data_IF_666954578679
#
_entry.id   IF_666954578679
#
_cell.length_a   1.000
_cell.length_b   1.000
_cell.length_c   1.000
_cell.angle_alpha   90.00
_cell.angle_beta   90.00
_cell.angle_gamma   90.00
#
_symmetry.space_group_name_H-M   'P 1'
#
loop_
_entity.id
_entity.type
_entity.pdbx_description
1 polymer ?
#
# COMPACT_ATOMS: atom_id res chain seq x y z
N UNK A 1 0.57 1.76 27.31
CA UNK A 1 0.33 0.29 26.50
C UNK A 1 -1.14 0.55 26.07
N UNK A 2 -1.41 0.16 24.76
CA UNK A 2 -2.77 0.68 24.12
C UNK A 2 -2.67 -1.37 23.85
N UNK A 3 -4.30 -1.31 23.57
CA UNK A 3 -4.97 -2.42 22.92
C UNK A 3 -5.44 -2.62 21.69
N UNK A 4 -4.36 -3.17 20.49
CA UNK A 4 -4.63 -2.90 19.12
C UNK A 4 -5.02 -4.22 18.72
N UNK A 5 -5.79 -3.88 17.30
CA UNK A 5 -6.38 -5.33 16.39
C UNK A 5 -5.24 -5.14 15.24
N UNK A 6 -4.89 -5.93 14.40
CA UNK A 6 -4.78 -5.91 13.42
C UNK A 6 -5.42 -6.59 11.89
N UNK A 7 -5.70 -6.53 10.70
CA UNK A 7 -6.65 -6.87 10.30
C UNK A 7 -5.85 -7.05 8.68
N UNK A 8 -5.51 -8.26 8.66
CA UNK A 8 -4.42 -8.36 7.41
C UNK A 8 -3.50 -8.41 7.20
N UNK A 9 -3.10 -9.49 7.36
CA UNK A 9 -1.69 -9.81 7.46
C UNK A 9 -0.23 -9.99 6.08
N UNK A 10 -1.19 -9.75 5.25
CA UNK A 10 -0.18 -9.27 3.90
C UNK A 10 1.43 -9.13 3.98
N UNK A 11 1.82 -9.13 2.34
CA UNK A 11 3.42 -8.51 2.46
C UNK A 11 3.73 -7.39 3.53
N UNK A 12 2.69 -6.50 3.45
CA UNK A 12 2.93 -5.49 3.95
C UNK A 12 2.51 -5.42 5.84
N UNK A 13 0.95 -5.61 5.89
CA UNK A 13 0.82 -5.85 7.32
C UNK A 13 1.22 -7.05 8.54
N UNK A 14 1.89 -8.13 7.96
CA UNK A 14 2.47 -8.86 8.82
C UNK A 14 3.99 -8.25 9.02
N UNK A 15 4.99 -7.80 8.69
CA UNK A 15 5.80 -6.66 9.67
C UNK A 15 5.30 -5.12 10.49
N UNK A 16 4.05 -4.91 9.19
CA UNK A 16 3.76 -3.80 10.77
C UNK A 16 3.65 -4.08 12.24
N UNK A 17 1.88 -5.34 11.70
CA UNK A 17 1.65 -5.70 13.11
C UNK A 17 3.24 -6.20 14.17
N UNK A 18 4.01 -6.96 13.45
CA UNK A 18 5.34 -7.09 14.44
C UNK A 18 5.81 -5.58 15.35
N UNK A 19 6.03 -4.81 14.30
CA UNK A 19 6.45 -3.46 14.82
C UNK A 19 5.71 -2.97 16.20
N UNK A 20 4.22 -3.33 16.16
CA UNK A 20 3.51 -3.03 17.30
C UNK A 20 3.54 -3.50 18.27
N UNK A 21 4.00 -5.50 18.24
CA UNK A 21 4.16 -5.40 19.56
C UNK A 21 5.66 -5.14 20.09
N UNK A 22 6.86 -4.87 19.31
CA UNK A 22 7.65 -4.69 19.73
C UNK A 22 8.01 -3.01 20.37
N UNK A 23 6.90 -2.27 19.84
CA UNK A 23 6.59 -1.02 20.42
C UNK A 23 6.25 -0.71 21.92
N UNK A 24 5.60 -2.65 22.43
CA UNK A 24 5.13 -2.71 24.00
C UNK A 24 3.67 -2.93 23.59
N UNK A 25 2.95 -2.83 22.68
CA UNK A 25 1.56 -3.02 22.72
C UNK A 25 0.98 -3.98 22.51
N UNK A 26 -0.23 -4.24 23.25
CA UNK A 26 -1.09 -5.62 23.41
C UNK A 26 -1.67 -5.62 22.08
N UNK A 27 -1.04 -6.88 20.70
CA UNK A 27 -1.90 -6.93 19.63
C UNK A 27 -2.62 -8.23 19.33
N UNK A 28 -3.84 -8.04 19.09
CA UNK A 28 -4.67 -9.32 18.08
C UNK A 28 -4.59 -9.45 16.96
N UNK A 29 -4.32 -10.24 16.29
CA UNK A 29 -4.63 -9.96 14.61
C UNK A 29 -5.00 -10.64 13.85
N UNK A 30 -6.17 -10.58 12.85
CA UNK A 30 -6.89 -11.52 12.00
C UNK A 30 -6.03 -11.51 10.60
N UNK A 31 -6.25 -12.81 9.99
CA UNK A 31 -6.36 -12.71 8.51
C UNK A 31 -7.05 -13.39 7.99
N UNK A 32 -7.66 -13.43 6.74
CA UNK A 32 -8.57 -14.29 5.95
C UNK A 32 -8.20 -15.66 6.00
N UNK A 33 -7.25 -16.23 5.94
CA UNK A 33 -6.34 -17.29 6.05
C UNK A 33 -5.61 -17.70 7.59
N UNK A 34 -6.08 -18.20 8.33
CA UNK A 34 -6.07 -18.28 10.16
C UNK A 34 -4.94 -18.88 10.50
N UNK A 35 -4.39 -20.36 9.58
CA UNK A 35 -3.02 -20.19 9.86
C UNK A 35 -1.78 -19.51 9.34
N UNK A 36 -2.47 -18.22 8.44
CA UNK A 36 -0.97 -16.88 8.62
C UNK A 36 -0.95 -16.45 10.00
N UNK A 37 -2.26 -16.08 10.50
CA UNK A 37 -2.76 -15.39 11.80
C UNK A 37 -1.99 -16.46 13.22
N UNK A 38 -1.78 -17.69 13.31
CA UNK A 38 -1.27 -18.58 14.05
C UNK A 38 0.06 -18.46 13.85
N UNK A 39 0.51 -18.32 12.64
CA UNK A 39 1.74 -18.66 12.53
C UNK A 39 2.28 -16.73 13.06
N UNK A 40 2.10 -15.86 12.77
CA UNK A 40 2.52 -14.05 13.12
C UNK A 40 2.33 -14.77 14.43
N UNK A 41 1.38 -15.18 15.68
CA UNK A 41 1.31 -15.12 16.82
C UNK A 41 2.20 -16.13 17.37
N UNK A 42 2.53 -16.97 17.04
CA UNK A 42 3.86 -18.02 17.51
C UNK A 42 5.22 -17.25 17.15
N UNK A 43 5.52 -16.87 16.20
CA UNK A 43 6.85 -16.06 15.84
C UNK A 43 6.76 -14.57 16.39
N UNK A 44 6.03 -13.74 16.95
CA UNK A 44 6.32 -12.73 17.03
C UNK A 44 5.80 -12.45 18.33
N UNK A 45 4.85 -13.12 18.97
CA UNK A 45 4.57 -13.07 20.38
C UNK A 45 3.59 -11.99 21.03
N UNK A 46 1.83 -11.95 19.87
CA UNK A 46 1.04 -11.47 20.07
C UNK A 46 -0.58 -12.54 19.98
N UNK A 47 -1.40 -12.24 20.20
CA UNK A 47 -2.49 -12.90 20.11
C UNK A 47 -2.97 -13.18 18.29
N UNK A 48 -4.08 -13.98 18.75
CA UNK A 48 -4.82 -14.25 17.09
C UNK A 48 -6.30 -14.18 17.42
N UNK A 49 -7.54 -13.81 16.60
CA UNK A 49 -8.53 -14.11 16.77
C UNK A 49 -9.43 -14.93 15.46
N UNK A 50 -10.07 -15.59 15.30
CA UNK A 50 -11.10 -15.92 13.87
C UNK A 50 -12.23 -15.15 13.02
N UNK A 51 -12.34 -13.68 13.36
CA UNK A 51 -13.17 -12.55 13.11
C UNK A 51 -12.44 -11.04 13.35
N UNK A 52 -12.62 -10.79 12.31
CA UNK A 52 -12.42 -9.35 12.61
C UNK A 52 -13.12 -8.52 13.94
N UNK A 53 -14.33 -8.82 14.00
CA UNK A 53 -14.94 -8.23 15.64
C UNK A 53 -14.37 -8.86 16.93
N UNK A 54 -13.98 -10.14 16.57
CA UNK A 54 -13.10 -10.98 17.94
C UNK A 54 -11.65 -9.98 18.09
N UNK A 55 -11.34 -9.74 17.04
CA UNK A 55 -9.98 -9.55 16.67
C UNK A 55 -10.00 -7.78 17.56
N UNK A 56 -10.99 -7.17 16.95
CA UNK A 56 -11.32 -5.93 17.57
C UNK A 56 -11.89 -5.37 18.86
N UNK A 57 -12.27 -6.58 19.49
CA UNK A 57 -13.21 -6.69 21.16
C UNK A 57 -12.32 -5.96 21.63
N UNK A 58 -12.38 -4.53 22.36
CA UNK A 58 -12.04 -4.00 23.49
C UNK A 58 -10.65 -3.35 22.91
N UNK A 59 -10.41 -3.23 21.81
CA UNK A 59 -8.95 -2.49 20.96
C UNK A 59 -9.32 -1.18 21.17
N UNK A 60 -8.00 -0.79 21.85
CA UNK A 60 -8.35 1.12 21.36
C UNK A 60 -8.29 1.48 19.72
N UNK A 61 -7.22 0.73 19.29
CA UNK A 61 -7.05 0.76 18.15
C UNK A 61 -7.16 -0.32 17.40
N UNK A 62 -8.05 -0.41 16.04
CA UNK A 62 -8.05 -1.37 15.00
C UNK A 62 -7.63 -0.39 13.55
N UNK A 63 -6.04 -1.20 13.58
CA UNK A 63 -6.03 -1.07 11.90
C UNK A 63 -5.76 -2.37 10.84
N UNK A 64 -6.10 -1.84 9.71
CA UNK A 64 -6.17 -2.96 8.82
C UNK A 64 -5.32 -2.57 7.34
N UNK A 65 -4.98 -3.88 6.74
CA UNK A 65 -4.25 -3.33 5.68
C UNK A 65 -4.19 -4.57 4.62
N UNK A 66 -5.63 -4.70 3.52
CA UNK A 66 -5.80 -5.74 3.23
C UNK A 66 -5.53 -5.52 1.54
N UNK A 67 -6.46 -6.20 0.48
CA UNK A 67 -6.18 -5.91 -0.97
C UNK A 67 -6.81 -4.53 -1.57
N UNK A 68 -8.38 -4.28 -1.55
CA UNK A 68 -8.68 -3.42 -2.44
C UNK A 68 -10.04 -3.11 -1.55
N UNK A 69 -10.84 -2.47 -2.18
CA UNK A 69 -12.43 -1.78 -1.36
C UNK A 69 -13.37 -3.30 -1.09
N UNK A 70 -13.60 -3.62 -1.94
CA UNK A 70 -14.26 -5.11 -1.32
C UNK A 70 -13.54 -5.61 -0.10
N UNK A 71 -12.30 -6.12 -0.15
CA UNK A 71 -11.61 -6.54 0.95
C UNK A 71 -11.84 -5.85 1.69
N UNK A 72 -11.80 -4.56 2.13
CA UNK A 72 -11.91 -3.52 3.34
C UNK A 72 -13.02 -3.81 3.65
N UNK A 73 -14.21 -3.19 2.83
CA UNK A 73 -15.85 -3.48 3.47
C UNK A 73 -16.02 -4.71 4.26
N UNK A 74 -15.71 -5.96 3.58
CA UNK A 74 -15.21 -7.68 4.26
C UNK A 74 -15.03 -7.38 5.78
N UNK A 75 -13.94 -6.98 5.79
CA UNK A 75 -13.02 -6.46 7.22
C UNK A 75 -13.67 -5.68 8.22
N UNK A 76 -14.34 -4.70 7.60
CA UNK A 76 -15.02 -3.64 8.51
C UNK A 76 -16.81 -3.74 8.51
N UNK A 77 -17.50 -4.75 7.65
CA UNK A 77 -19.11 -4.56 7.84
C UNK A 77 -19.55 -5.86 7.85
N UNK A 78 -20.69 -6.03 8.27
CA UNK A 78 -21.41 -7.20 8.67
C UNK A 78 -21.44 -7.42 10.20
N UNK A 79 -21.93 -9.07 10.40
CA UNK A 79 -21.83 -9.80 12.16
C UNK A 79 -20.49 -9.89 12.75
N UNK A 80 -19.75 -10.14 11.37
CA UNK A 80 -18.19 -10.82 11.85
C UNK A 80 -17.47 -9.62 11.11
N UNK A 81 -17.66 -8.52 11.05
CA UNK A 81 -16.96 -7.46 10.59
C UNK A 81 -16.27 -6.18 12.08
N UNK A 82 -14.89 -5.57 11.90
CA UNK A 82 -14.83 -4.76 12.65
C UNK A 82 -15.55 -4.33 13.46
N UNK A 83 -16.91 -3.30 12.87
CA UNK A 83 -17.37 -2.23 13.34
C UNK A 83 -18.02 -2.97 14.59
N UNK A 84 -18.99 -4.49 14.26
CA UNK A 84 -19.40 -4.76 15.36
C UNK A 84 -18.56 -5.43 16.35
N UNK A 85 -17.17 -5.26 16.52
CA UNK A 85 -16.40 -5.82 17.64
C UNK A 85 -15.79 -4.22 18.59
N UNK A 86 -15.79 -3.46 17.96
CA UNK A 86 -15.11 -2.15 18.26
C UNK A 86 -16.05 -1.07 19.05
N UNK A 87 -15.56 -0.45 20.40
CA UNK A 87 -16.13 0.36 21.38
C UNK A 87 -16.51 1.46 20.79
N UNK A 88 -17.02 2.49 21.36
CA UNK A 88 -17.19 3.42 21.33
C UNK A 88 -16.19 4.11 21.79
N UNK A 89 -15.44 5.47 20.89
CA UNK A 89 -14.21 6.03 21.20
C UNK A 89 -13.08 5.43 20.97
N UNK A 90 -12.87 4.25 20.27
CA UNK A 90 -11.65 3.24 19.71
C UNK A 90 -11.72 4.14 17.96
N UNK A 91 -10.40 3.97 17.31
CA UNK A 91 -10.07 4.13 16.21
C UNK A 91 -9.65 3.63 15.40
N UNK A 92 -10.37 3.26 13.77
CA UNK A 92 -9.97 2.60 12.85
C UNK A 92 -8.75 3.59 12.07
N UNK A 93 -8.51 3.02 11.83
CA UNK A 93 -7.04 3.24 10.82
C UNK A 93 -6.30 2.07 9.52
N UNK A 94 -7.33 2.90 8.51
CA UNK A 94 -6.97 1.88 7.35
C UNK A 94 -5.72 2.06 6.63
N UNK A 95 -4.71 1.23 6.58
CA UNK A 95 -3.64 1.54 5.68
C UNK A 95 -3.87 0.82 3.84
N UNK A 96 -5.00 0.36 3.94
CA UNK A 96 -5.32 -0.40 2.41
C UNK A 96 -4.88 0.72 1.85
N UNK A 97 -4.89 0.58 0.02
CA UNK A 97 -5.15 1.49 -0.97
C UNK A 97 -6.75 1.55 -1.37
N UNK A 98 -7.67 1.56 -1.10
CA UNK A 98 -8.88 1.70 -1.96
C UNK A 98 -9.11 3.43 -2.51
N UNK A 99 -10.43 3.27 -2.94
CA UNK A 99 -11.21 4.36 -3.25
C UNK A 99 -11.60 5.43 -1.78
N UNK A 100 -11.65 6.48 -2.61
CA UNK A 100 -12.12 7.66 -1.13
C UNK A 100 -13.49 8.06 -0.96
N UNK A 101 -13.72 6.83 -2.02
CA UNK A 101 -15.80 6.60 -2.18
C UNK A 101 -15.54 5.77 -0.55
N UNK A 102 -15.37 4.57 -1.07
CA UNK A 102 -15.29 3.02 0.29
C UNK A 102 -15.07 4.02 1.66
N UNK A 103 -13.88 4.65 1.55
CA UNK A 103 -13.63 5.40 2.59
C UNK A 103 -14.01 6.42 3.25
N UNK A 104 -14.67 7.34 2.76
CA UNK A 104 -15.76 7.89 3.33
C UNK A 104 -17.11 7.79 3.96
N UNK A 105 -17.55 6.33 3.05
CA UNK A 105 -18.79 5.44 3.37
C UNK A 105 -18.55 4.59 4.77
N UNK A 106 -17.71 4.44 5.18
CA UNK A 106 -17.35 3.14 6.33
C UNK A 106 -16.82 4.36 7.26
N UNK A 107 -16.61 5.06 7.34
CA UNK A 107 -16.14 6.71 8.22
C UNK A 107 -17.57 6.87 8.53
N UNK A 108 -18.29 7.16 7.74
CA UNK A 108 -19.78 7.62 8.09
C UNK A 108 -20.34 6.71 8.84
N UNK A 109 -19.95 5.21 8.82
CA UNK A 109 -20.57 4.41 10.14
C UNK A 109 -20.08 3.95 10.60
N UNK A 110 -18.67 4.32 10.93
CA UNK A 110 -17.74 3.89 11.74
C UNK A 110 -18.42 5.44 13.10
N UNK A 111 -18.63 6.62 12.65
CA UNK A 111 -19.44 7.88 13.17
C UNK A 111 -20.35 7.38 13.52
N UNK A 112 -21.39 6.94 13.30
CA UNK A 112 -22.95 6.04 13.87
C UNK A 112 -23.02 5.38 14.91
N UNK A 113 -21.80 4.94 15.21
CA UNK A 113 -21.32 3.90 16.63
C UNK A 113 -20.13 5.03 17.46
N UNK A 114 -20.28 6.22 17.03
CA UNK A 114 -19.04 7.11 17.87
C UNK A 114 -17.41 6.48 17.59
N UNK A 115 -17.16 5.53 16.60
CA UNK A 115 -15.94 5.07 15.99
C UNK A 115 -15.02 6.03 15.22
N UNK A 116 -13.82 6.51 15.55
CA UNK A 116 -12.92 7.56 14.68
C UNK A 116 -12.48 6.85 13.92
N UNK A 117 -12.22 7.61 12.57
CA UNK A 117 -11.50 6.87 11.67
C UNK A 117 -10.23 8.10 11.16
N UNK A 118 -9.18 6.94 10.83
CA UNK A 118 -7.73 7.19 9.85
C UNK A 118 -8.00 6.94 8.43
N UNK A 119 -8.01 7.35 7.11
CA UNK A 119 -7.41 6.55 6.10
C UNK A 119 -5.94 6.83 5.83
N UNK A 120 -5.25 5.81 5.99
CA UNK A 120 -3.51 6.20 6.61
C UNK A 120 -2.73 5.25 5.49
N UNK A 121 -3.20 4.96 4.05
CA UNK A 121 -2.37 4.60 2.93
C UNK A 121 -0.95 5.12 3.42
N UNK A 122 0.01 3.68 3.03
CA UNK A 122 1.51 3.81 2.99
C UNK A 122 2.37 3.75 1.65
N UNK A 123 3.44 3.60 1.19
CA UNK A 123 4.41 4.05 0.68
C UNK A 123 5.69 4.13 1.26
N UNK A 124 6.59 3.39 0.12
CA UNK A 124 8.04 2.31 0.83
C UNK A 124 8.08 0.96 0.49
N UNK A 125 6.80 0.77 0.22
CA UNK A 125 7.00 -0.84 -0.04
C UNK A 125 7.56 -2.27 1.35
N UNK A 126 7.51 -3.24 0.66
CA UNK A 126 7.79 -4.14 1.51
C UNK A 126 9.18 -3.79 2.02
N UNK A 127 10.42 -3.64 1.63
CA UNK A 127 11.49 -3.16 2.52
C UNK A 127 11.16 -1.64 3.52
N UNK A 128 10.64 -1.60 3.11
CA UNK A 128 9.69 0.19 4.11
C UNK A 128 8.73 -0.62 5.23
N UNK A 129 8.34 -1.48 5.25
CA UNK A 129 6.99 -2.09 6.35
C UNK A 129 8.28 -2.70 6.55
N UNK A 130 9.21 -3.82 6.56
CA UNK A 130 10.19 -4.70 7.18
C UNK A 130 11.06 -4.01 8.07
N UNK A 131 11.44 -2.79 7.70
CA UNK A 131 12.79 -1.58 8.50
C UNK A 131 11.48 -0.66 9.54
N UNK A 132 10.61 -0.51 9.06
CA UNK A 132 9.35 -0.04 9.92
C UNK A 132 9.66 2.01 9.42
N UNK A 133 9.84 1.65 8.00
CA UNK A 133 10.70 3.18 7.44
C UNK A 133 9.36 3.71 6.22
N UNK A 134 7.92 3.05 6.77
CA UNK A 134 6.86 3.79 6.23
C UNK A 134 6.53 5.10 5.90
N UNK A 135 6.26 5.56 4.82
CA UNK A 135 5.68 6.98 4.56
C UNK A 135 3.88 6.64 4.69
N UNK A 136 3.77 7.90 5.47
CA UNK A 136 1.87 7.78 5.54
C UNK A 136 1.28 8.84 5.54
N UNK A 137 0.07 8.69 4.89
CA UNK A 137 -0.57 9.74 3.71
C UNK A 137 -2.13 9.71 4.73
N UNK A 138 -2.16 10.40 5.71
CA UNK A 138 -3.29 10.61 6.47
C UNK A 138 -4.44 11.56 6.40
N UNK A 139 -5.72 11.19 6.03
CA UNK A 139 -6.53 11.70 6.15
C UNK A 139 -7.75 11.34 7.49
N UNK A 140 -8.44 12.42 7.82
CA UNK A 140 -9.39 12.19 9.27
C UNK A 140 -9.35 13.44 10.13
N UNK A 141 -10.37 13.69 11.07
CA UNK A 141 -10.31 14.72 11.84
C UNK A 141 -8.74 14.20 12.71
N UNK A 142 -8.66 15.83 13.03
CA UNK A 142 -6.87 16.23 13.46
C UNK A 142 -6.87 15.49 15.26
N UNK A 143 -8.03 15.28 15.74
CA UNK A 143 -7.80 14.44 16.77
C UNK A 143 -7.62 13.19 16.52
N UNK A 144 -8.01 12.33 16.10
CA UNK A 144 -8.45 10.86 15.39
C UNK A 144 -6.83 10.63 14.94
N UNK A 145 -6.29 11.86 14.08
CA UNK A 145 -5.14 11.33 13.08
C UNK A 145 -3.85 11.83 14.43
N UNK A 146 -4.01 12.91 15.63
CA UNK A 146 -3.08 12.82 16.57
C UNK A 146 -2.84 11.54 17.08
N UNK A 147 -4.08 11.23 17.92
CA UNK A 147 -4.00 9.77 18.43
C UNK A 147 -3.78 8.72 17.44
N UNK A 148 -3.97 8.33 16.35
CA UNK A 148 -3.38 7.55 15.66
C UNK A 148 -2.09 7.74 15.41
N UNK A 149 -1.68 8.96 14.98
CA UNK A 149 0.03 9.00 14.59
C UNK A 149 0.64 8.40 15.34
N UNK A 150 0.54 8.35 16.97
CA UNK A 150 1.47 7.93 17.95
C UNK A 150 1.48 6.55 18.24
N UNK A 151 0.34 5.65 17.42
CA UNK A 151 0.57 4.27 16.93
C UNK A 151 1.60 3.61 16.08
N UNK A 152 1.14 4.50 14.78
CA UNK A 152 1.51 4.72 13.66
C UNK A 152 3.39 4.89 13.52
N UNK A 153 3.69 5.67 14.19
CA UNK A 153 5.12 5.74 14.87
C UNK A 153 5.55 4.62 14.92
N UNK A 154 5.35 3.16 15.13
CA UNK A 154 6.13 2.20 15.71
C UNK A 154 6.68 1.64 14.05
N UNK A 155 6.15 2.12 12.85
CA UNK A 155 6.54 1.35 11.89
C UNK A 155 6.81 2.87 10.58
N UNK A 156 7.20 3.81 10.53
CA UNK A 156 6.46 5.40 10.05
C UNK A 156 7.78 6.01 9.67
N UNK A 157 8.60 6.08 9.08
CA UNK A 157 9.94 7.21 8.59
C UNK A 157 8.99 8.45 9.25
N UNK A 158 7.89 8.92 8.31
CA UNK A 158 7.28 10.00 8.54
C UNK A 158 5.72 9.62 8.30
N UNK A 159 4.67 10.91 8.91
CA UNK A 159 3.48 10.33 9.02
C UNK A 159 2.77 12.17 8.71
N UNK A 160 1.89 12.34 7.94
CA UNK A 160 1.44 14.07 7.74
C UNK A 160 -0.10 13.84 7.19
N UNK A 161 -0.77 14.89 8.23
CA UNK A 161 -1.92 15.05 8.12
C UNK A 161 -2.53 15.57 6.56
N UNK A 162 -3.56 15.22 5.86
CA UNK A 162 -3.67 16.30 4.32
C UNK A 162 -5.01 16.69 4.82
N UNK A 163 -5.82 16.83 5.31
CA UNK A 163 -7.19 17.10 5.88
C UNK A 163 -8.21 16.20 5.74
N UNK A 164 -9.32 16.09 5.90
CA UNK A 164 -10.72 15.30 6.47
C UNK A 164 -10.27 13.50 5.48
N UNK A 165 -11.84 12.94 6.18
CA UNK A 165 -11.22 11.33 5.75
C UNK A 165 -11.29 11.38 4.27
N UNK A 166 -10.63 10.76 3.77
CA UNK A 166 -10.43 10.19 1.86
C UNK A 166 -8.96 11.29 1.87
N UNK A 167 -8.56 11.98 2.19
CA UNK A 167 -7.58 12.64 2.09
C UNK A 167 -5.82 12.20 2.01
N UNK A 168 -6.06 11.36 2.55
CA UNK A 168 -4.88 9.99 2.80
C UNK A 168 -4.84 9.04 1.82
N UNK A 169 -5.89 8.86 1.07
CA UNK A 169 -6.11 8.30 -0.13
C UNK A 169 -6.09 8.88 -1.12
N UNK A 170 -6.81 10.05 -1.48
CA UNK A 170 -6.67 10.74 -2.13
C UNK A 170 -4.50 11.22 -2.92
N UNK A 171 -4.08 11.57 -1.45
CA UNK A 171 -3.02 12.02 -1.44
C UNK A 171 -2.25 10.48 -2.02
N UNK A 172 -2.21 9.52 -1.75
CA UNK A 172 -1.85 8.42 -2.37
C UNK A 172 -2.04 8.08 -3.76
N UNK A 173 -3.17 7.74 -4.05
CA UNK A 173 -3.36 8.16 -5.60
C UNK A 173 -2.63 9.15 -6.44
N UNK A 174 -2.08 10.32 -5.76
CA UNK A 174 -0.79 11.02 -6.68
C UNK A 174 0.14 10.40 -6.40
N UNK A 175 0.76 9.99 -5.29
CA UNK A 175 1.79 8.83 -5.06
C UNK A 175 1.77 7.72 -6.47
N UNK A 176 1.13 7.10 -6.62
CA UNK A 176 0.58 6.41 -7.62
C UNK A 176 0.37 6.71 -9.36
N UNK A 177 0.24 7.94 -9.27
CA UNK A 177 0.28 8.78 -10.82
C UNK A 177 1.85 8.59 -11.05
N UNK A 178 2.21 9.61 -9.85
CA UNK A 178 3.76 9.90 -10.00
C UNK A 178 4.71 8.96 -9.94
N UNK A 179 4.31 7.99 -9.21
CA UNK A 179 5.54 6.21 -9.32
C UNK A 179 5.21 5.73 -11.65
N UNK A 180 3.92 5.62 -11.61
CA UNK A 180 3.93 5.20 -13.02
C UNK A 180 3.95 6.12 -14.25
N UNK A 181 4.20 7.31 -13.76
CA UNK A 181 5.16 7.91 -14.81
C UNK A 181 6.69 7.84 -14.78
N UNK A 182 7.42 7.70 -13.87
CA UNK A 182 8.31 7.39 -13.56
C UNK A 182 9.40 6.18 -13.93
N UNK A 183 8.36 4.67 -13.61
CA UNK A 183 9.00 3.68 -13.92
C UNK A 183 8.56 3.29 -14.99
N UNK A 184 8.14 3.72 -15.80
CA UNK A 184 7.82 3.84 -17.39
C UNK A 184 8.62 4.50 -17.84
N UNK A 185 9.47 5.82 -17.64
CA UNK A 185 10.35 6.61 -18.06
C UNK A 185 11.36 6.05 -17.80
N UNK A 186 11.86 5.37 -16.59
CA UNK A 186 12.91 4.86 -16.40
C UNK A 186 13.14 3.13 -17.56
N UNK A 187 12.29 2.43 -17.29
CA UNK A 187 11.87 1.47 -18.54
C UNK A 187 12.50 1.83 -20.02
N UNK A 188 11.95 2.54 -20.13
CA UNK A 188 12.23 3.37 -21.63
C UNK A 188 13.76 3.67 -21.68
N UNK A 189 14.30 4.62 -20.94
CA UNK A 189 15.54 5.21 -20.48
C UNK A 189 16.44 3.40 -20.15
N UNK A 190 16.24 2.94 -19.27
CA UNK A 190 17.52 1.47 -19.55
C UNK A 190 17.31 0.79 -20.75
N UNK A 191 16.31 0.52 -21.31
CA UNK A 191 16.05 -0.13 -22.14
C UNK A 191 16.76 0.55 -23.74
N UNK A 192 16.53 1.84 -23.94
CA UNK A 192 17.75 3.21 -24.43
C UNK A 192 19.13 2.58 -24.32
N UNK A 193 19.47 2.47 -23.36
CA UNK A 193 21.17 2.36 -22.70
C UNK A 193 22.04 0.56 -22.97
N UNK A 194 20.93 0.23 -23.01
CA UNK A 194 20.70 -1.50 -23.27
C UNK A 194 21.15 -1.61 -24.79
N UNK A 195 20.46 -1.30 -25.45
CA UNK A 195 20.49 -1.15 -26.69
C UNK A 195 21.65 -0.56 -27.77
N UNK A 196 21.60 0.54 -26.92
CA UNK A 196 22.88 1.64 -27.41
C UNK A 196 24.61 0.42 -26.96
N UNK A 197 24.07 -0.40 -26.34
CA UNK A 197 25.59 -1.36 -25.81
C UNK A 197 26.19 -0.27 -24.83
N UNK A 198 25.40 0.25 -23.64
CA UNK A 198 26.21 1.30 -22.34
C UNK A 198 25.71 -0.22 -21.47
N UNK A 199 26.71 0.14 -20.25
CA UNK A 199 26.65 -0.32 -19.19
C UNK A 199 25.07 0.02 -18.81
N UNK A 200 24.00 -0.32 -19.02
CA UNK A 200 22.89 0.09 -18.17
C UNK A 200 23.14 1.03 -16.70
N UNK A 201 23.24 -0.48 -15.34
CA UNK A 201 23.98 -0.33 -14.54
C UNK A 201 24.72 0.96 -13.61
N UNK A 202 25.74 1.08 -14.91
CA UNK A 202 26.72 2.47 -14.76
C UNK A 202 26.04 3.72 -15.10
N UNK A 203 25.29 3.51 -16.14
CA UNK A 203 24.16 4.68 -16.62
C UNK A 203 23.33 5.12 -15.81
N UNK A 204 22.62 4.23 -15.10
CA UNK A 204 21.47 4.72 -13.94
C UNK A 204 22.36 4.67 -12.37
N UNK A 205 23.41 4.63 -12.06
CA UNK A 205 24.18 5.11 -11.13
C UNK A 205 24.09 6.56 -10.92
N UNK A 206 24.83 6.85 -12.32
CA UNK A 206 25.57 8.09 -12.85
C UNK A 206 24.03 9.41 -12.94
N UNK A 207 23.11 8.66 -13.66
CA UNK A 207 22.20 9.42 -13.50
C UNK A 207 21.00 10.00 -12.43
N UNK A 208 21.07 8.73 -11.42
CA UNK A 208 20.02 9.24 -10.81
C UNK A 208 20.90 10.05 -9.76
N UNK A 209 21.86 10.38 -9.58
CA UNK A 209 22.41 11.68 -9.08
C UNK A 209 22.13 12.95 -9.80
N UNK A 210 21.57 13.00 -11.03
CA UNK A 210 21.34 14.24 -11.91
C UNK A 210 19.70 14.48 -11.94
N UNK A 211 19.69 15.66 -12.55
CA UNK A 211 17.96 15.63 -12.57
C UNK A 211 17.61 14.34 -13.38
N UNK A 212 18.09 13.86 -14.59
CA UNK A 212 17.22 12.18 -14.93
C UNK A 212 16.56 11.40 -13.61
N UNK A 213 17.43 11.81 -12.13
CA UNK A 213 17.23 10.99 -10.75
C UNK A 213 15.51 10.68 -10.72
N UNK A 214 15.66 9.40 -9.93
CA UNK A 214 14.33 9.33 -9.25
C UNK A 214 14.51 8.05 -8.87
N UNK A 215 13.66 8.11 -7.66
CA UNK A 215 13.70 6.86 -6.40
C UNK A 215 13.60 5.02 -7.36
N UNK A 216 12.91 5.40 -8.30
CA UNK A 216 12.46 4.12 -9.48
C UNK A 216 14.10 3.95 -10.10
N UNK A 217 14.74 4.91 -10.44
CA UNK A 217 16.20 4.69 -11.17
C UNK A 217 16.80 4.40 -9.80
N UNK A 218 17.49 4.80 -9.37
CA UNK A 218 18.03 4.52 -7.59
C UNK A 218 17.84 3.08 -7.36
N UNK A 219 16.51 2.73 -7.05
CA UNK A 219 16.26 1.12 -6.71
C UNK A 219 15.81 0.11 -7.45
N UNK A 220 15.57 0.29 -8.55
CA UNK A 220 14.97 -0.69 -9.59
C UNK A 220 16.02 -0.80 -10.87
N UNK A 221 16.88 0.19 -11.09
CA UNK A 221 17.52 -0.46 -11.96
C UNK A 221 18.33 -1.74 -12.59
N UNK A 222 18.94 -2.16 -11.05
CA UNK A 222 19.75 -3.52 -11.09
C UNK A 222 18.80 -4.34 -11.40
N UNK A 223 18.05 -4.61 -10.62
CA UNK A 223 16.63 -5.68 -10.96
C UNK A 223 16.40 -5.80 -12.86
N UNK A 224 16.01 -4.62 -12.88
CA UNK A 224 15.14 -4.36 -14.66
C UNK A 224 16.81 -5.13 -15.52
N UNK A 225 18.17 -4.50 -15.05
CA UNK A 225 18.97 -5.03 -16.19
C UNK A 225 18.85 -6.42 -16.06
N UNK A 226 19.22 -6.65 -14.53
CA UNK A 226 18.69 -8.38 -14.90
C UNK A 226 17.80 -9.46 -14.60
N UNK A 227 16.96 -8.91 -14.87
CA UNK A 227 15.66 -9.16 -15.37
C UNK A 227 15.28 -10.09 -14.09
N UNK A 228 14.77 -9.46 -12.78
CA UNK A 228 14.69 -9.81 -11.71
C UNK A 228 13.21 -9.16 -11.46
N UNK A 229 12.29 -9.89 -11.42
CA UNK A 229 10.93 -9.32 -11.24
C UNK A 229 10.18 -10.16 -9.42
N UNK A 230 10.62 -10.87 -9.42
CA UNK A 230 10.02 -11.52 -8.02
C UNK A 230 10.07 -10.97 -6.62
N UNK A 231 10.09 -9.45 -6.58
CA UNK A 231 10.11 -9.00 -5.06
C UNK A 231 8.93 -7.77 -5.38
N UNK A 232 8.68 -6.97 -4.60
CA UNK A 232 8.31 -5.78 -4.36
C UNK A 232 6.75 -5.77 -4.61
N UNK A 233 6.49 -4.33 -5.19
CA UNK A 233 4.51 -4.74 -5.72
C UNK A 233 4.21 -5.19 -6.74
N UNK A 234 3.11 -5.91 -6.89
CA UNK A 234 3.44 -6.64 -7.98
C UNK A 234 2.32 -5.78 -9.18
N UNK A 235 2.39 -6.07 -10.42
CA UNK A 235 1.99 -5.30 -11.41
C UNK A 235 0.40 -5.12 -11.01
N UNK A 236 -0.34 -6.23 -10.63
CA UNK A 236 -1.89 -6.72 -10.31
C UNK A 236 -2.37 -5.40 -9.43
N UNK A 237 -1.67 -5.00 -8.19
CA UNK A 237 -1.74 -4.54 -7.35
C UNK A 237 -1.58 -3.29 -7.33
N UNK A 238 -1.01 -2.75 -8.75
CA UNK A 238 -0.76 -1.47 -9.54
C UNK A 238 -1.77 -1.32 -10.64
N UNK A 239 -2.37 -2.26 -11.09
CA UNK A 239 -3.27 -1.99 -11.96
C UNK A 239 -4.79 -1.82 -10.77
N UNK A 240 -4.81 -2.32 -10.08
CA UNK A 240 -5.53 -1.58 -9.34
C UNK A 240 -5.43 -0.45 -8.59
N UNK A 241 -4.85 0.09 -8.01
CA UNK A 241 -4.04 1.45 -7.82
C UNK A 241 -4.26 2.63 -9.12
N UNK A 242 -4.18 2.73 -10.10
CA UNK A 242 -3.91 2.92 -11.09
C UNK A 242 -5.42 3.22 -11.54
N UNK A 243 -6.73 2.09 -11.50
CA UNK A 243 -7.55 1.81 -11.67
C UNK A 243 -8.32 2.85 -10.45
N UNK A 244 -8.26 2.94 -9.65
CA UNK A 244 -9.01 3.54 -8.74
C UNK A 244 -8.18 5.01 -8.60
N UNK A 245 -7.19 5.84 -9.45
CA UNK A 245 -6.85 6.86 -9.16
C UNK A 245 -7.26 7.68 -10.95
N UNK A 246 -7.64 6.68 -12.15
CA UNK A 246 -8.27 7.14 -12.77
C UNK A 246 -9.64 7.37 -12.86
N UNK A 247 -10.38 6.41 -12.26
CA UNK A 247 -11.69 6.32 -11.50
C UNK A 247 -12.00 7.59 -10.58
N UNK A 248 -11.21 8.36 -10.29
CA UNK A 248 -11.23 9.29 -9.03
C UNK A 248 -11.10 11.06 -10.03
N UNK A 249 -10.43 10.43 -10.96
CA UNK A 249 -9.77 11.99 -11.72
C UNK A 249 -11.39 12.13 -13.50
N UNK A 250 -11.60 10.99 -13.56
CA UNK A 250 -12.64 11.05 -14.28
C UNK A 250 -13.95 11.56 -13.41
N UNK A 251 -14.43 11.30 -11.94
CA UNK A 251 -15.50 11.82 -11.02
C UNK A 251 -14.92 13.72 -10.96
N UNK A 252 -13.47 13.89 -11.13
CA UNK A 252 -12.86 15.31 -10.76
C UNK A 252 -13.35 16.14 -12.39
N UNK A 253 -13.65 15.09 -13.16
CA UNK A 253 -13.33 15.76 -14.73
C UNK A 253 -12.01 15.84 -15.03
N UNK A 254 -10.91 15.66 -14.52
CA UNK A 254 -9.46 15.62 -14.91
C UNK A 254 -9.43 14.30 -15.42
N UNK A 255 -8.53 14.36 -16.76
CA UNK A 255 -7.62 13.67 -17.63
C UNK A 255 -6.04 13.31 -17.41
N UNK A 256 -6.03 12.33 -17.26
CA UNK A 256 -4.76 11.36 -16.76
C UNK A 256 -3.74 10.79 -18.04
N UNK A 257 -3.21 11.11 -19.03
CA UNK A 257 -3.18 10.16 -19.86
C UNK A 257 -2.23 9.25 -19.81
N UNK A 258 -1.07 9.92 -18.87
CA UNK A 258 0.53 9.04 -18.70
C UNK A 258 -0.33 7.86 -18.27
N UNK A 259 -1.09 8.07 -16.59
CA UNK A 259 -1.57 7.14 -15.73
C UNK A 259 -2.18 5.94 -16.85
N UNK A 260 -3.19 6.53 -17.44
CA UNK A 260 -4.09 5.60 -18.51
C UNK A 260 -3.35 5.06 -19.61
N UNK A 261 -2.12 5.74 -20.30
CA UNK A 261 -1.17 4.93 -21.05
C UNK A 261 -0.53 3.78 -20.36
N UNK A 262 0.64 3.91 -18.94
CA UNK A 262 0.84 3.11 -18.50
C UNK A 262 0.51 1.76 -17.51
N UNK A 263 -1.21 2.15 -17.07
CA UNK A 263 -1.74 1.14 -17.03
C UNK A 263 -2.64 0.09 -18.07
N UNK A 264 -2.41 0.36 -19.79
CA UNK A 264 -2.56 -0.18 -20.25
C UNK A 264 -1.41 -0.67 -20.82
N UNK A 265 -0.01 -0.89 -20.28
CA UNK A 265 1.31 -1.19 -20.33
C UNK A 265 1.03 -2.10 -19.87
N UNK A 266 0.97 -1.73 -18.14
CA UNK A 266 0.73 -2.85 -17.38
C UNK A 266 -0.14 -4.26 -17.86
N UNK A 267 -1.17 -4.04 -18.54
CA UNK A 267 -2.25 -4.64 -18.88
C UNK A 267 -0.87 -5.86 -19.88
N UNK A 268 -0.10 -5.24 -20.70
CA UNK A 268 0.42 -5.68 -21.55
C UNK A 268 1.11 -7.22 -20.77
N UNK A 269 2.16 -6.61 -19.59
CA UNK A 269 2.48 -7.56 -18.60
C UNK A 269 2.18 -8.47 -18.20
N UNK A 270 0.06 -8.00 -17.54
CA UNK A 270 -0.39 -9.42 -17.61
C UNK A 270 -0.44 -10.51 -18.63
N UNK A 271 -0.87 -9.64 -19.42
CA UNK A 271 -0.83 -11.28 -20.60
C UNK A 271 0.51 -11.68 -21.01
N UNK A 272 1.60 -11.26 -20.65
CA UNK A 272 2.77 -12.26 -20.39
C UNK A 272 3.11 -13.29 -19.40
N UNK A 273 2.58 -13.32 -18.18
CA UNK A 273 2.06 -13.80 -17.21
C UNK A 273 2.74 -12.93 -16.01
N UNK A 274 3.14 -11.74 -16.01
CA UNK A 274 3.77 -11.44 -15.21
C UNK A 274 3.04 -9.98 -14.03
N UNK A 275 2.10 -10.59 -13.80
CA UNK A 275 0.65 -10.10 -13.32
C UNK A 275 1.25 -10.01 -11.59
N UNK A 276 2.02 -10.60 -11.19
CA UNK A 276 3.00 -11.56 -9.85
C UNK A 276 4.14 -10.44 -10.01
N UNK A 277 4.99 -10.00 -11.23
CA UNK A 277 6.03 -9.37 -11.04
C UNK A 277 6.23 -7.73 -10.52
N UNK A 278 7.03 -7.57 -10.24
CA UNK A 278 7.20 -5.75 -9.76
C UNK A 278 6.86 -5.34 -10.74
N UNK A 279 6.34 -3.88 -10.48
CA UNK A 279 6.26 -2.52 -11.37
C UNK A 279 7.22 -2.50 -12.10
N UNK A 280 8.59 -2.66 -12.12
CA UNK A 280 9.66 -2.43 -12.88
C UNK A 280 9.52 -3.17 -14.01
N UNK A 281 8.55 -3.83 -13.82
CA UNK A 281 8.59 -5.20 -14.86
C UNK A 281 8.32 -4.42 -16.45
N UNK A 282 7.66 -3.49 -16.38
CA UNK A 282 7.45 -2.37 -17.93
C UNK A 282 8.29 -2.85 -18.98
N UNK A 283 9.73 -3.01 -18.05
CA UNK A 283 11.26 -3.37 -19.50
C UNK A 283 10.91 -4.12 -20.11
N UNK A 284 9.94 -5.23 -20.02
CA UNK A 284 9.75 -6.90 -20.18
C UNK A 284 8.73 -6.21 -21.88
N UNK A 285 7.77 -5.20 -21.58
CA UNK A 285 7.31 -4.99 -23.18
C UNK A 285 8.61 -4.60 -24.02
N UNK A 286 9.41 -3.80 -24.02
CA UNK A 286 10.47 -3.34 -24.75
C UNK A 286 10.81 -4.67 -25.51
N UNK A 287 11.73 -5.52 -24.54
CA UNK A 287 11.87 -6.77 -24.45
C UNK A 287 11.44 -7.82 -25.72
N UNK A 288 9.87 -7.83 -25.29
CA UNK A 288 8.78 -8.80 -26.25
C UNK A 288 8.72 -8.14 -27.65
N UNK A 289 8.56 -6.58 -27.57
CA UNK A 289 8.16 -6.00 -28.79
C UNK A 289 9.13 -6.00 -29.99
N UNK A 290 10.42 -6.30 -29.53
CA UNK A 290 11.99 -6.25 -30.47
C UNK A 290 12.37 -8.11 -30.00
N UNK A 291 11.31 -9.02 -29.96
CA UNK A 291 11.71 -10.40 -30.27
C UNK A 291 12.57 -11.09 -29.17
N UNK A 292 13.10 -10.44 -28.32
CA UNK A 292 13.86 -10.98 -27.05
C UNK A 292 13.55 -11.71 -26.17
N UNK A 293 12.27 -12.20 -26.11
CA UNK A 293 11.00 -13.12 -25.52
C UNK A 293 10.09 -13.80 -26.23
#
# INVERSE_FOLDING_TARGET
MAKLAFLGLGVMGYPMAAHLVNAGHAVTVYNRTTEKAEKWASEIGGDFAPTPREAAAGADFVMACVGNDDDLRSVVEGEDGALAGMKEGAIFVDHTTVSALVTRELAARAAEQGIGWVDAPVSGGQAGAENGQLAIMCGGKDDHFTEAKAIIAAYSKGTVHFGDVGAGQLTKMVNQVCIAGAIQAVSEGLYLAIQAGLDAKKVADLVSQGAGGSWQLANRAGTMVDNEFDHGFAVDWMRKDLGIALAQGKEMGLSLPVTALVDQFYGDVQQMGGGRWDTSSLIQRFRKMNGEL
#
